data_IF_864330577918
#
_entry.id   IF_864330577918
#
_cell.length_a   1.000
_cell.length_b   1.000
_cell.length_c   1.000
_cell.angle_alpha   90.00
_cell.angle_beta   90.00
_cell.angle_gamma   90.00
#
_symmetry.space_group_name_H-M   'P 1'
#
loop_
_entity.id
_entity.type
_entity.pdbx_description
1 polymer ?
#
# COMPACT_ATOMS: atom_id res chain seq x y z
N UNK A 1 -2.78 63.76 -73.15
CA UNK A 1 -1.76 63.32 -72.26
C UNK A 1 -3.27 63.08 -71.30
N UNK A 2 -3.59 62.51 -70.67
CA UNK A 2 -4.59 62.47 -69.72
C UNK A 2 -3.70 61.65 -68.24
N UNK A 3 -3.80 62.59 -67.30
CA UNK A 3 -3.28 62.36 -65.70
C UNK A 3 -4.35 61.43 -65.00
N UNK A 4 -4.03 60.63 -64.80
CA UNK A 4 -4.92 59.46 -63.84
C UNK A 4 -4.48 59.77 -62.08
N UNK A 5 -4.93 60.41 -61.66
CA UNK A 5 -5.28 60.81 -60.10
C UNK A 5 -5.96 59.90 -59.64
N UNK A 6 -4.65 58.70 -59.03
CA UNK A 6 -5.24 57.41 -58.18
C UNK A 6 -5.78 57.59 -56.45
N UNK A 7 -6.71 57.67 -56.38
CA UNK A 7 -7.24 57.77 -55.26
C UNK A 7 -7.24 56.79 -54.24
N UNK A 8 -6.45 56.74 -53.48
CA UNK A 8 -6.31 55.43 -52.71
C UNK A 8 -7.34 55.60 -51.22
N UNK A 9 -7.94 53.81 -51.11
CA UNK A 9 -8.61 54.08 -50.26
C UNK A 9 -8.25 54.81 -48.60
N UNK A 10 -9.24 55.55 -47.83
CA UNK A 10 -8.93 55.40 -46.78
C UNK A 10 -8.87 54.41 -45.38
N UNK A 11 -7.40 54.31 -44.93
CA UNK A 11 -7.57 53.50 -44.18
C UNK A 11 -8.54 53.29 -42.97
N UNK A 12 -9.44 52.35 -42.67
CA UNK A 12 -10.89 52.63 -41.83
C UNK A 12 -9.78 51.97 -40.44
N UNK A 13 -9.17 52.74 -39.48
CA UNK A 13 -8.14 52.38 -38.30
C UNK A 13 -9.72 52.22 -37.68
N UNK A 14 -9.43 51.09 -37.40
CA UNK A 14 -10.55 50.59 -36.57
C UNK A 14 -9.56 50.42 -35.24
N UNK A 15 -10.37 51.96 -34.09
CA UNK A 15 -9.63 52.16 -32.38
C UNK A 15 -10.10 50.87 -31.60
N UNK A 16 -9.93 49.26 -32.01
CA UNK A 16 -10.24 48.42 -31.53
C UNK A 16 -9.54 48.36 -30.02
N UNK A 17 -10.05 49.22 -28.56
CA UNK A 17 -9.51 48.42 -27.66
C UNK A 17 -8.22 50.13 -26.51
N UNK A 18 -9.23 50.96 -25.87
CA UNK A 18 -8.92 51.70 -24.81
C UNK A 18 -7.16 51.65 -24.24
N UNK A 19 -6.02 51.78 -24.26
CA UNK A 19 -4.90 51.64 -23.82
C UNK A 19 -4.63 51.17 -22.28
N UNK A 20 -5.43 51.85 -21.88
CA UNK A 20 -5.30 51.36 -20.13
C UNK A 20 -6.19 50.03 -20.02
N UNK A 21 -6.83 49.39 -20.43
CA UNK A 21 -7.37 47.61 -20.11
C UNK A 21 -6.58 46.89 -21.24
N UNK A 22 -5.42 47.85 -22.42
CA UNK A 22 -4.50 46.07 -23.13
C UNK A 22 -3.88 45.30 -21.76
N UNK A 23 -3.14 46.21 -20.77
CA UNK A 23 -2.19 45.58 -20.12
C UNK A 23 -3.03 44.29 -18.83
N UNK A 24 -4.40 44.78 -18.58
CA UNK A 24 -4.99 44.03 -17.77
C UNK A 24 -5.42 42.61 -18.76
N UNK A 25 -6.08 42.84 -19.92
CA UNK A 25 -6.47 41.79 -21.21
C UNK A 25 -4.92 41.04 -21.19
N UNK A 26 -3.93 41.28 -21.16
CA UNK A 26 -3.01 40.39 -21.52
C UNK A 26 -2.36 40.16 -20.41
N UNK A 27 -2.48 40.83 -19.06
CA UNK A 27 -2.41 39.88 -17.72
C UNK A 27 -3.01 38.67 -17.67
N UNK A 28 -4.54 38.64 -18.24
CA UNK A 28 -5.73 38.01 -18.11
C UNK A 28 -5.37 36.68 -18.85
N UNK A 29 -4.85 37.40 -19.94
CA UNK A 29 -5.02 36.12 -20.95
C UNK A 29 -3.48 35.21 -20.41
N UNK A 30 -2.12 36.15 -20.33
CA UNK A 30 -1.02 35.20 -19.70
C UNK A 30 -1.39 34.33 -18.69
N UNK A 31 -2.42 34.76 -17.69
CA UNK A 31 -2.73 33.86 -16.12
C UNK A 31 -3.68 32.67 -16.57
N UNK A 32 -4.27 32.68 -17.80
CA UNK A 32 -5.14 32.11 -18.56
C UNK A 32 -4.04 30.80 -19.40
N UNK A 33 -3.46 31.53 -19.62
CA UNK A 33 -2.04 30.39 -20.67
C UNK A 33 -1.67 29.58 -19.67
N UNK A 34 -1.20 30.41 -18.75
CA UNK A 34 -0.19 29.41 -17.51
C UNK A 34 -1.21 28.64 -16.75
N UNK A 35 -2.22 28.86 -16.49
CA UNK A 35 -3.02 27.63 -15.79
C UNK A 35 -3.29 26.68 -16.65
N UNK A 36 -3.15 26.53 -18.01
CA UNK A 36 -3.45 26.08 -19.11
C UNK A 36 -2.65 25.00 -19.56
N UNK A 37 -1.18 25.51 -19.42
CA UNK A 37 -0.17 24.76 -19.29
C UNK A 37 0.19 24.02 -17.99
N UNK A 38 0.08 24.59 -16.85
CA UNK A 38 0.50 23.69 -15.66
C UNK A 38 -0.39 22.88 -15.48
N UNK A 39 -1.88 22.82 -15.81
CA UNK A 39 -2.84 21.86 -16.15
C UNK A 39 -2.77 21.11 -16.99
N UNK A 40 -2.12 21.18 -18.33
CA UNK A 40 -1.54 20.20 -19.55
C UNK A 40 -0.58 18.93 -18.91
N UNK A 41 0.35 20.04 -17.91
CA UNK A 41 1.92 19.62 -17.43
C UNK A 41 0.85 18.03 -16.32
N UNK A 42 0.27 18.33 -15.57
CA UNK A 42 -0.17 17.66 -14.76
C UNK A 42 -1.16 16.35 -15.15
N UNK A 43 -1.68 16.71 -16.42
CA UNK A 43 -2.59 15.72 -17.00
C UNK A 43 -1.57 14.77 -17.46
N UNK A 44 -0.62 15.11 -17.54
CA UNK A 44 0.34 14.14 -18.55
C UNK A 44 0.98 13.33 -17.81
N UNK A 45 1.12 13.47 -16.20
CA UNK A 45 1.55 12.33 -15.50
C UNK A 45 0.30 11.01 -15.50
N UNK A 46 -0.79 11.92 -15.16
CA UNK A 46 -2.09 10.58 -14.66
C UNK A 46 -2.55 9.58 -15.88
N UNK A 47 -1.85 10.25 -17.39
CA UNK A 47 -2.19 8.91 -18.22
C UNK A 47 -1.31 7.91 -18.42
N UNK A 48 0.02 8.45 -17.90
CA UNK A 48 1.11 7.23 -17.44
C UNK A 48 0.78 6.12 -16.59
N UNK A 49 0.05 6.75 -15.67
CA UNK A 49 -1.26 5.70 -14.37
C UNK A 49 -1.49 4.69 -14.88
N UNK A 50 -2.55 5.44 -15.81
CA UNK A 50 -3.77 4.69 -16.12
C UNK A 50 -3.15 4.03 -16.99
N UNK A 51 -2.98 3.79 -17.78
CA UNK A 51 -2.32 2.82 -18.77
C UNK A 51 -1.73 1.12 -18.08
N UNK A 52 -0.47 1.72 -16.76
CA UNK A 52 -0.08 0.46 -16.12
C UNK A 52 -1.24 -0.42 -15.05
N UNK A 53 -2.61 0.72 -14.58
CA UNK A 53 -3.16 -0.08 -14.12
C UNK A 53 -4.41 -0.35 -14.61
N UNK A 54 -4.85 -0.19 -16.02
CA UNK A 54 -5.84 -0.81 -17.07
C UNK A 54 -4.88 -2.25 -17.21
N UNK A 55 -3.61 -2.60 -17.63
CA UNK A 55 -2.73 -3.88 -17.79
C UNK A 55 -2.78 -4.59 -16.22
N UNK A 56 -2.76 -4.10 -14.87
CA UNK A 56 -2.41 -5.01 -14.31
C UNK A 56 -4.51 -5.23 -13.45
N UNK A 57 -4.93 -4.34 -13.75
CA UNK A 57 -6.66 -5.01 -13.63
C UNK A 57 -7.24 -6.16 -14.19
N UNK A 58 -6.59 -6.08 -15.86
CA UNK A 58 -7.27 -6.93 -16.90
C UNK A 58 -6.67 -8.65 -16.88
N UNK A 59 -5.70 -8.87 -15.03
CA UNK A 59 -5.15 -10.12 -14.96
C UNK A 59 -5.65 -10.53 -13.45
N UNK A 60 -6.84 -9.08 -13.20
CA UNK A 60 -7.94 -9.82 -11.62
C UNK A 60 -9.10 -10.32 -12.32
N UNK A 61 -9.50 -10.17 -13.39
CA UNK A 61 -10.59 -10.52 -13.57
C UNK A 61 -11.27 -11.94 -14.45
N UNK A 62 -10.30 -12.70 -14.02
CA UNK A 62 -11.00 -14.10 -14.31
C UNK A 62 -11.88 -14.66 -12.93
N UNK A 63 -12.96 -14.78 -12.99
CA UNK A 63 -13.44 -15.38 -11.68
C UNK A 63 -12.94 -17.49 -11.75
N UNK A 64 -13.27 -18.02 -10.35
CA UNK A 64 -12.64 -18.70 -10.41
C UNK A 64 -13.86 -20.33 -11.24
N UNK A 65 -13.97 -19.93 -12.49
CA UNK A 65 -14.67 -21.28 -13.40
C UNK A 65 -13.41 -21.32 -13.93
N UNK A 66 -12.95 -22.34 -14.78
CA UNK A 66 -12.36 -23.40 -14.94
C UNK A 66 -11.02 -23.50 -14.96
N UNK A 67 -10.59 -23.80 -13.45
CA UNK A 67 -9.66 -25.26 -13.52
C UNK A 67 -9.58 -26.42 -13.08
N UNK A 68 -10.15 -26.68 -14.29
CA UNK A 68 -10.42 -28.20 -14.57
C UNK A 68 -10.18 -28.60 -15.84
N UNK A 69 -8.80 -27.77 -16.83
CA UNK A 69 -8.47 -28.55 -17.70
C UNK A 69 -7.17 -28.05 -18.26
N UNK A 70 -6.44 -28.97 -18.80
CA UNK A 70 -4.72 -28.22 -18.55
C UNK A 70 -3.88 -28.32 -17.70
N UNK A 71 -2.90 -29.02 -17.41
CA UNK A 71 -1.68 -29.38 -17.90
C UNK A 71 -0.89 -30.90 -18.12
N UNK A 72 -1.52 -31.70 -18.54
CA UNK A 72 -0.55 -32.47 -18.82
C UNK A 72 0.48 -32.53 -20.10
N UNK A 73 1.92 -31.57 -19.96
CA UNK A 73 2.52 -31.74 -21.39
C UNK A 73 3.80 -30.76 -20.63
N UNK A 74 4.89 -31.48 -20.31
CA UNK A 74 6.43 -30.80 -20.64
C UNK A 74 7.05 -30.73 -18.84
N UNK A 75 7.13 -32.35 -19.02
CA UNK A 75 8.91 -32.82 -18.48
C UNK A 75 9.77 -32.81 -19.20
N UNK A 76 10.68 -32.15 -18.83
CA UNK A 76 12.36 -32.59 -19.63
C UNK A 76 12.65 -32.07 -20.90
N UNK A 77 13.89 -30.51 -19.58
CA UNK A 77 14.85 -30.21 -20.31
C UNK A 77 14.68 -29.00 -19.63
N UNK A 78 16.11 -28.48 -18.70
CA UNK A 78 17.47 -28.62 -19.25
C UNK A 78 18.14 -28.78 -17.84
N UNK A 79 19.03 -28.74 -17.77
CA UNK A 79 19.77 -29.17 -15.92
C UNK A 79 21.48 -28.49 -16.97
N UNK A 80 21.50 -27.59 -16.55
CA UNK A 80 23.22 -26.93 -16.69
C UNK A 80 23.30 -25.89 -15.40
N UNK A 81 24.25 -26.03 -14.50
CA UNK A 81 25.29 -26.32 -13.89
C UNK A 81 25.64 -24.31 -13.76
N UNK A 82 25.99 -24.61 -12.55
CA UNK A 82 26.70 -23.64 -11.74
C UNK A 82 26.70 -22.30 -10.98
N UNK A 83 26.57 -22.26 -9.96
CA UNK A 83 27.54 -21.70 -8.99
C UNK A 83 26.80 -20.79 -7.78
N UNK A 84 27.40 -21.69 -6.47
CA UNK A 84 27.41 -21.13 -5.26
C UNK A 84 28.04 -19.63 -5.14
N UNK A 85 27.38 -18.69 -3.96
CA UNK A 85 28.41 -18.42 -3.52
C UNK A 85 27.60 -18.48 -2.00
N UNK A 86 28.60 -18.98 -1.28
CA UNK A 86 29.35 -18.23 0.43
C UNK A 86 28.50 -17.34 1.19
N UNK A 87 28.11 -18.09 2.23
CA UNK A 87 28.56 -17.25 3.69
C UNK A 87 28.36 -16.28 3.71
N UNK A 88 27.82 -15.28 4.60
CA UNK A 88 27.84 -14.93 5.75
C UNK A 88 26.78 -14.92 6.80
N UNK A 89 27.40 -15.90 8.13
CA UNK A 89 26.31 -16.19 9.00
C UNK A 89 27.36 -15.01 9.68
N UNK A 90 26.18 -14.36 10.64
CA UNK A 90 25.94 -13.59 11.49
C UNK A 90 26.06 -13.96 12.85
N UNK A 91 26.95 -13.95 13.19
CA UNK A 91 27.11 -14.96 14.80
C UNK A 91 27.31 -13.51 15.66
N UNK A 92 26.04 -13.98 16.32
CA UNK A 92 25.61 -12.84 17.75
C UNK A 92 26.02 -14.38 18.52
N UNK A 93 27.07 -14.02 19.30
CA UNK A 93 27.58 -14.51 20.83
C UNK A 93 26.53 -14.21 21.85
N UNK A 94 25.56 -14.97 22.10
CA UNK A 94 24.43 -14.38 23.28
C UNK A 94 25.16 -15.32 24.08
N UNK A 95 26.00 -14.92 24.89
CA UNK A 95 26.41 -15.77 26.19
C UNK A 95 25.87 -14.85 27.15
N UNK A 96 24.72 -14.74 28.24
CA UNK A 96 24.32 -14.19 29.52
C UNK A 96 23.18 -15.01 30.13
N UNK A 97 24.26 -15.89 30.77
CA UNK A 97 23.52 -17.24 31.69
C UNK A 97 23.39 -16.04 32.74
N UNK A 98 22.32 -15.86 33.26
CA UNK A 98 22.32 -15.77 35.02
C UNK A 98 20.56 -16.03 35.19
N UNK A 99 20.54 -16.31 36.21
CA UNK A 99 19.74 -16.87 37.20
C UNK A 99 18.08 -16.78 36.87
N UNK A 100 17.60 -17.15 36.44
CA UNK A 100 15.91 -17.47 36.37
C UNK A 100 15.77 -17.81 37.79
N UNK A 101 14.88 -16.69 38.55
CA UNK A 101 14.27 -16.47 39.90
C UNK A 101 13.26 -16.82 39.66
N UNK A 102 12.64 -17.98 39.98
CA UNK A 102 11.46 -18.91 39.92
C UNK A 102 11.09 -18.14 40.76
N UNK A 103 10.15 -17.17 40.86
CA UNK A 103 9.24 -16.58 41.91
C UNK A 103 8.07 -17.42 41.83
N UNK A 104 8.12 -18.61 42.49
CA UNK A 104 6.94 -19.19 43.01
C UNK A 104 5.68 -18.15 43.77
N UNK A 105 4.85 -18.04 42.96
CA UNK A 105 3.88 -17.55 43.40
C UNK A 105 2.77 -18.52 43.70
N UNK A 106 2.78 -18.64 45.31
CA UNK A 106 1.39 -19.46 45.37
C UNK A 106 0.10 -19.91 44.46
N UNK A 107 -0.42 -20.89 43.94
CA UNK A 107 -1.13 -21.06 42.85
C UNK A 107 -2.48 -20.02 43.53
N UNK A 108 -3.12 -19.23 43.20
CA UNK A 108 -4.00 -18.31 43.90
C UNK A 108 -5.27 -19.83 43.78
N UNK A 109 -6.03 -19.53 45.06
CA UNK A 109 -6.61 -19.62 45.30
C UNK A 109 -8.03 -20.13 44.80
N UNK A 110 -8.42 -20.74 43.17
CA UNK A 110 -9.32 -20.41 42.48
C UNK A 110 -10.42 -20.99 43.35
N UNK A 111 -11.49 -20.12 43.35
CA UNK A 111 -12.76 -20.70 44.38
C UNK A 111 -13.33 -22.01 43.66
N UNK A 112 -13.23 -23.25 44.53
CA UNK A 112 -14.05 -24.49 44.08
C UNK A 112 -15.79 -24.17 43.81
N UNK A 113 -15.88 -23.75 42.84
CA UNK A 113 -17.11 -22.86 42.46
C UNK A 113 -17.35 -23.05 40.73
N UNK A 114 -16.50 -23.93 40.16
CA UNK A 114 -16.55 -24.16 38.39
C UNK A 114 -17.44 -25.55 37.98
N UNK A 115 -17.99 -25.89 39.20
CA UNK A 115 -18.59 -27.05 38.37
C UNK A 115 -20.26 -26.86 38.09
N UNK A 116 -20.83 -26.13 37.97
CA UNK A 116 -22.01 -25.28 37.37
C UNK A 116 -22.39 -24.73 36.17
N UNK A 117 -20.80 -24.57 35.54
CA UNK A 117 -20.88 -23.94 34.05
C UNK A 117 -20.75 -25.62 33.39
N UNK A 118 -22.36 -26.03 33.35
CA UNK A 118 -22.55 -26.88 32.17
C UNK A 118 -22.89 -25.67 30.61
N UNK A 119 -21.29 -26.28 30.20
CA UNK A 119 -21.33 -25.91 28.81
C UNK A 119 -22.55 -26.31 28.18
N UNK A 120 -23.24 -24.99 27.13
CA UNK A 120 -24.27 -25.15 26.58
C UNK A 120 -23.87 -26.32 25.54
N UNK A 121 -24.63 -27.26 25.27
CA UNK A 121 -24.19 -28.67 24.13
C UNK A 121 -24.72 -27.52 23.56
N UNK A 122 -23.58 -26.56 22.71
CA UNK A 122 -24.26 -26.06 21.44
C UNK A 122 -25.01 -27.40 20.24
N UNK A 123 -26.53 -27.60 19.77
CA UNK A 123 -26.62 -28.51 19.20
C UNK A 123 -25.73 -28.42 17.84
N UNK A 124 -25.27 -29.21 17.11
CA UNK A 124 -24.35 -28.99 15.85
C UNK A 124 -24.73 -28.42 15.03
N UNK A 125 -24.34 -27.22 15.01
CA UNK A 125 -24.75 -25.78 14.18
C UNK A 125 -24.28 -26.59 12.63
N UNK A 126 -25.40 -26.76 11.45
CA UNK A 126 -25.76 -27.67 10.55
C UNK A 126 -24.70 -26.31 9.45
N UNK A 127 -23.10 -26.09 9.70
CA UNK A 127 -22.47 -25.61 9.30
C UNK A 127 -23.04 -24.98 7.59
N UNK A 128 -23.95 -24.26 7.43
CA UNK A 128 -24.52 -24.31 5.99
C UNK A 128 -22.68 -24.21 5.03
N UNK A 129 -23.04 -24.92 3.86
CA UNK A 129 -22.12 -25.17 2.90
C UNK A 129 -21.47 -23.11 2.88
N UNK A 130 -22.17 -22.41 3.03
CA UNK A 130 -21.64 -20.72 2.70
C UNK A 130 -21.20 -20.50 3.73
N UNK A 131 -21.19 -20.71 4.76
CA UNK A 131 -20.60 -20.41 6.45
C UNK A 131 -19.15 -21.14 6.71
N UNK A 132 -18.99 -22.63 6.12
CA UNK A 132 -17.95 -22.81 6.07
C UNK A 132 -17.05 -21.84 4.45
N UNK A 133 -17.34 -22.11 3.70
CA UNK A 133 -16.76 -20.70 2.38
C UNK A 133 -16.65 -19.53 2.93
N UNK A 134 -17.17 -18.54 3.97
CA UNK A 134 -16.99 -17.52 4.80
C UNK A 134 -15.48 -18.15 5.37
N UNK A 135 -15.76 -19.15 6.16
CA UNK A 135 -15.01 -19.07 7.21
C UNK A 135 -13.25 -19.37 6.31
N UNK A 136 -13.23 -19.98 5.48
CA UNK A 136 -12.62 -20.78 4.67
C UNK A 136 -11.56 -19.70 3.87
N UNK A 137 -12.40 -18.43 3.92
CA UNK A 137 -12.09 -17.22 2.89
C UNK A 137 -11.21 -16.41 3.99
N UNK A 138 -11.68 -16.31 5.37
CA UNK A 138 -11.28 -15.74 6.60
C UNK A 138 -10.24 -15.94 7.36
N UNK A 139 -10.07 -17.17 7.24
CA UNK A 139 -8.53 -18.10 7.33
C UNK A 139 -8.04 -17.81 6.51
N UNK A 140 -8.00 -17.25 5.17
CA UNK A 140 -6.85 -17.01 4.31
C UNK A 140 -6.75 -15.82 4.41
N UNK A 141 -7.20 -14.81 4.63
CA UNK A 141 -7.21 -13.57 5.25
C UNK A 141 -6.52 -13.52 5.67
N UNK A 142 -6.54 -14.25 7.04
CA UNK A 142 -5.61 -13.87 8.02
C UNK A 142 -4.25 -14.31 7.82
N UNK A 143 -3.84 -15.87 6.85
CA UNK A 143 -2.96 -16.39 6.80
C UNK A 143 -1.95 -15.71 5.89
N UNK A 144 -2.76 -14.88 5.12
CA UNK A 144 -1.96 -13.81 4.26
C UNK A 144 -1.50 -12.35 4.81
N UNK A 145 -2.17 -11.88 5.83
CA UNK A 145 -1.32 -10.98 6.62
C UNK A 145 -0.52 -11.16 8.03
N UNK A 146 -0.71 -13.24 8.23
CA UNK A 146 0.23 -13.46 8.93
C UNK A 146 1.69 -13.47 8.37
N UNK A 147 2.05 -13.65 7.02
CA UNK A 147 2.85 -14.15 6.11
C UNK A 147 3.77 -12.77 5.96
N UNK A 148 3.41 -11.81 5.89
CA UNK A 148 4.20 -10.22 6.09
C UNK A 148 4.62 -9.87 7.30
N UNK A 149 3.78 -10.18 8.39
CA UNK A 149 4.39 -9.98 9.79
C UNK A 149 6.25 -10.27 9.72
N UNK A 150 7.27 -9.45 10.06
CA UNK A 150 8.46 -10.13 10.96
C UNK A 150 9.03 -10.31 12.47
N UNK A 151 9.29 -11.59 12.41
CA UNK A 151 9.03 -11.94 13.85
C UNK A 151 10.36 -10.95 14.38
N UNK A 152 9.97 -10.52 15.81
CA UNK A 152 10.56 -9.42 16.55
C UNK A 152 10.37 -7.78 16.41
N UNK A 153 9.62 -7.70 14.97
CA UNK A 153 9.29 -5.79 14.62
C UNK A 153 8.72 -5.90 15.45
N UNK A 154 8.88 -4.21 16.18
CA UNK A 154 8.33 -3.39 17.06
C UNK A 154 7.93 -4.32 18.12
N UNK A 155 8.45 -5.95 18.66
CA UNK A 155 7.82 -6.06 19.88
C UNK A 155 8.79 -5.28 21.17
N UNK A 156 8.36 -5.29 22.57
CA UNK A 156 8.21 -4.28 23.02
C UNK A 156 7.99 -2.93 23.20
N UNK A 157 7.60 -2.51 22.32
CA UNK A 157 7.34 -1.27 21.68
C UNK A 157 8.60 -0.51 21.11
N UNK A 158 9.31 -1.11 20.42
CA UNK A 158 10.38 -0.75 20.33
C UNK A 158 10.06 -0.15 18.76
N UNK A 159 10.81 0.87 18.53
CA UNK A 159 10.71 2.00 17.23
C UNK A 159 11.39 0.96 16.07
N UNK A 160 10.61 1.35 15.19
CA UNK A 160 10.90 0.17 13.78
C UNK A 160 11.51 1.65 12.90
N UNK A 161 12.85 1.01 12.03
CA UNK A 161 13.75 2.10 11.00
C UNK A 161 12.88 0.90 9.51
N UNK A 162 12.52 1.74 8.94
CA UNK A 162 12.62 0.82 7.47
C UNK A 162 13.81 1.53 6.58
N UNK A 163 14.43 0.93 6.18
CA UNK A 163 15.83 0.88 5.24
C UNK A 163 15.18 0.44 3.13
N UNK A 164 16.20 1.11 2.53
CA UNK A 164 15.99 1.11 1.28
C UNK A 164 14.71 1.24 0.51
N UNK A 165 14.27 0.35 -0.36
CA UNK A 165 13.16 0.35 -1.07
C UNK A 165 12.17 0.98 -0.68
N UNK A 166 11.45 -0.11 0.36
CA UNK A 166 10.89 0.25 1.40
C UNK A 166 10.09 1.06 2.73
N UNK A 167 12.01 2.04 2.75
CA UNK A 167 11.76 3.08 2.93
C UNK A 167 10.86 4.44 2.65
N UNK A 168 11.23 4.15 1.30
CA UNK A 168 10.93 4.84 0.41
C UNK A 168 9.48 5.25 0.46
N UNK A 169 9.12 3.99 -0.21
CA UNK A 169 7.74 3.83 0.15
C UNK A 169 6.23 4.29 1.00
N UNK A 170 7.14 3.62 2.18
CA UNK A 170 6.79 4.25 3.29
C UNK A 170 6.62 5.60 4.17
N UNK A 171 7.72 6.27 3.65
CA UNK A 171 7.41 7.68 3.06
C UNK A 171 6.65 8.31 2.02
N UNK A 172 6.24 8.04 1.25
CA UNK A 172 5.29 8.20 0.15
C UNK A 172 3.58 7.96 0.59
N UNK A 173 3.75 6.62 1.08
CA UNK A 173 2.06 6.20 2.14
C UNK A 173 2.40 7.23 2.93
N UNK A 174 3.19 7.38 4.17
CA UNK A 174 3.11 8.34 5.17
C UNK A 174 2.43 9.91 4.78
N UNK A 175 3.12 10.35 3.51
CA UNK A 175 2.59 11.44 3.37
C UNK A 175 1.15 11.63 2.43
N UNK A 176 0.70 10.84 2.20
CA UNK A 176 -0.89 10.29 1.87
C UNK A 176 -1.80 9.93 3.30
N UNK A 177 -1.22 9.09 3.79
CA UNK A 177 -2.11 8.27 5.02
C UNK A 177 -1.94 8.91 6.53
N UNK A 178 -1.16 9.62 6.14
CA UNK A 178 -0.20 10.24 8.01
C UNK A 178 0.35 9.31 8.94
N UNK A 179 0.18 7.90 8.26
CA UNK A 179 0.83 6.61 9.42
C UNK A 179 1.97 5.83 7.79
N UNK A 180 2.74 4.71 8.79
CA UNK A 180 3.26 4.07 7.96
C UNK A 180 2.68 2.91 7.43
N UNK A 181 2.21 2.28 6.97
CA UNK A 181 1.00 1.34 6.95
C UNK A 181 1.77 0.54 6.91
N UNK A 182 2.90 0.46 5.67
CA UNK A 182 4.17 -0.79 4.95
C UNK A 182 5.03 -0.86 6.06
N UNK A 183 5.18 -0.02 7.87
CA UNK A 183 5.79 -0.53 9.04
C UNK A 183 4.79 -1.70 9.85
N UNK A 184 3.51 -1.02 9.63
CA UNK A 184 2.43 -1.65 10.34
C UNK A 184 2.17 -3.01 10.29
N UNK A 185 1.82 -3.31 8.43
CA UNK A 185 1.50 -4.63 8.18
C UNK A 185 2.80 -5.46 8.63
N UNK A 186 4.09 -5.42 8.99
CA UNK A 186 4.78 -5.84 9.34
C UNK A 186 4.93 -5.94 10.60
N UNK A 187 4.61 -5.23 11.54
CA UNK A 187 4.52 -5.46 12.76
C UNK A 187 3.43 -6.84 13.24
N UNK A 188 3.54 -7.72 14.36
CA UNK A 188 2.84 -8.40 14.81
C UNK A 188 1.61 -7.93 15.34
N UNK A 189 0.22 -8.01 15.12
CA UNK A 189 -1.09 -7.82 15.74
C UNK A 189 -1.00 -8.01 17.68
N UNK A 190 -0.64 -9.40 18.01
CA UNK A 190 -0.10 -9.81 18.88
C UNK A 190 0.91 -9.53 20.23
N UNK A 191 1.67 -8.22 19.63
CA UNK A 191 3.01 -7.94 20.07
C UNK A 191 2.80 -7.41 21.44
N UNK A 192 3.96 -7.56 22.33
CA UNK A 192 3.93 -7.25 23.11
C UNK A 192 4.32 -5.06 23.56
N UNK A 193 3.61 -4.86 24.73
CA UNK A 193 3.83 -3.44 25.22
C UNK A 193 4.52 -3.08 26.01
N UNK A 194 5.58 -2.11 26.90
CA UNK A 194 5.71 -1.86 27.85
C UNK A 194 4.25 -1.22 28.77
N UNK A 195 4.44 -1.63 29.71
CA UNK A 195 3.08 -1.38 30.69
C UNK A 195 3.52 0.11 31.15
N UNK A 196 3.21 1.44 30.77
CA UNK A 196 3.56 3.25 30.98
C UNK A 196 3.34 3.37 32.51
N UNK A 197 2.65 2.79 33.01
CA UNK A 197 1.84 3.31 34.38
C UNK A 197 2.59 3.33 35.55
N UNK A 198 2.62 4.83 36.15
CA UNK A 198 2.99 4.16 37.21
C UNK A 198 2.91 3.91 38.54
N UNK A 199 3.63 2.88 39.50
CA UNK A 199 3.50 2.22 40.55
C UNK A 199 3.21 2.54 41.78
#
# INVERSE_FOLDING_TARGET
MINYHLHLPKKMGVKLFYPRRRSFIFKVLAFCTFIGFVGLWFKNEDVAIENEDIALRKVHREGPNDILALDKSKSNKLLTEVREPDNQIIDIKVENHAPVHEVRLPPPKVPHNLENLKKPESKPHIVSKEEKLEKLKADRWFAEDEMKVVKGLGEMGKAVKLSGEEGRLAEEVMKKEAFNLIASDKISLNRSVPDSRDS
#
